data_IF_183790497120
#
_entry.id   IF_183790497120
#
_cell.length_a   1.000
_cell.length_b   1.000
_cell.length_c   1.000
_cell.angle_alpha   90.00
_cell.angle_beta   90.00
_cell.angle_gamma   90.00
#
_symmetry.space_group_name_H-M   'P 1'
#
loop_
_entity.id
_entity.type
_entity.pdbx_description
1 polymer ?
#
# COMPACT_ATOMS: atom_id res chain seq x y z
N UNK A 1 2.61 -33.63 3.47
CA UNK A 1 2.46 -32.65 2.12
C UNK A 1 0.69 -33.51 1.79
N UNK A 2 -0.50 -33.63 2.18
CA UNK A 2 -1.47 -33.76 2.08
C UNK A 2 -2.70 -32.93 2.95
N UNK A 3 -3.56 -32.36 2.42
CA UNK A 3 -4.40 -31.85 2.96
C UNK A 3 -4.71 -30.47 1.84
N UNK A 4 -5.70 -29.77 2.53
CA UNK A 4 -6.00 -27.91 1.69
C UNK A 4 -5.49 -27.15 2.58
N UNK A 5 -4.38 -26.26 2.16
CA UNK A 5 -3.43 -25.54 2.80
C UNK A 5 -3.92 -23.86 2.86
N UNK A 6 -5.54 -23.97 1.49
CA UNK A 6 -5.64 -22.63 1.75
C UNK A 6 -7.38 -22.73 1.80
N UNK A 7 -7.45 -22.54 2.57
CA UNK A 7 -9.28 -23.05 2.51
C UNK A 7 -10.78 -21.61 2.28
N UNK A 8 -9.68 -20.61 2.40
CA UNK A 8 -10.89 -19.50 1.30
C UNK A 8 -9.79 -18.64 0.81
N UNK A 9 -9.79 -17.64 0.04
CA UNK A 9 -9.25 -16.78 -0.12
C UNK A 9 -9.79 -15.06 0.07
N UNK A 10 -9.04 -13.93 0.61
CA UNK A 10 -9.92 -12.94 0.60
C UNK A 10 -9.56 -11.92 -0.23
N UNK A 11 -10.29 -11.67 -1.23
CA UNK A 11 -10.14 -10.92 -2.33
C UNK A 11 -10.66 -9.10 -1.79
N UNK A 12 -10.10 -8.41 -2.71
CA UNK A 12 -9.52 -7.01 -2.69
C UNK A 12 -9.27 -6.13 -3.75
N UNK A 13 -9.69 -5.08 -4.31
CA UNK A 13 -9.45 -4.03 -5.27
C UNK A 13 -9.05 -2.88 -4.58
N UNK A 14 -8.36 -2.12 -4.64
CA UNK A 14 -7.96 -0.90 -4.72
C UNK A 14 -7.48 -0.09 -5.95
N UNK A 15 -7.82 1.59 -5.78
CA UNK A 15 -7.37 2.67 -6.79
C UNK A 15 -6.99 3.71 -5.98
N UNK A 16 -5.57 4.09 -6.22
CA UNK A 16 -4.82 4.97 -5.73
C UNK A 16 -4.67 6.05 -7.01
N UNK A 17 -5.07 7.36 -6.33
CA UNK A 17 -4.38 8.77 -6.82
C UNK A 17 -3.49 9.45 -6.22
N UNK A 18 -2.70 9.75 -6.87
CA UNK A 18 -1.34 9.99 -5.95
C UNK A 18 -0.45 11.65 -6.56
N UNK A 19 0.07 12.37 -6.16
CA UNK A 19 0.61 13.23 -7.01
C UNK A 19 1.91 13.50 -6.33
N UNK A 20 3.15 13.85 -6.94
CA UNK A 20 4.39 13.74 -7.21
C UNK A 20 5.02 15.50 -7.20
N UNK A 21 6.39 16.05 -6.32
CA UNK A 21 6.85 17.21 -6.69
C UNK A 21 7.69 16.30 -7.77
N UNK A 22 8.16 17.08 -8.78
CA UNK A 22 8.90 17.10 -9.59
C UNK A 22 10.41 17.56 -9.55
N UNK A 23 10.31 18.22 -8.44
CA UNK A 23 11.99 19.03 -7.71
C UNK A 23 12.34 18.59 -6.82
N UNK A 24 11.64 17.87 -6.08
CA UNK A 24 11.80 17.13 -4.32
C UNK A 24 11.70 16.02 -4.09
N UNK A 25 11.34 15.11 -5.32
CA UNK A 25 10.53 13.81 -4.94
C UNK A 25 9.19 13.65 -3.71
N UNK A 26 8.76 14.54 -3.16
CA UNK A 26 7.73 14.80 -2.47
C UNK A 26 6.14 14.51 -2.95
N UNK A 27 5.90 13.07 -2.00
CA UNK A 27 4.83 12.25 -2.98
C UNK A 27 3.51 12.77 -1.70
N UNK A 28 2.48 12.59 -2.28
CA UNK A 28 1.37 12.36 -1.30
C UNK A 28 0.21 11.48 -1.75
N UNK A 29 -0.32 10.56 -1.09
CA UNK A 29 -2.12 10.06 -1.70
C UNK A 29 -3.19 11.21 -1.29
N UNK A 30 -3.50 11.44 -2.26
CA UNK A 30 -4.68 11.93 -2.51
C UNK A 30 -6.24 11.12 -2.53
N UNK A 31 -6.29 10.15 -3.41
CA UNK A 31 -7.65 9.52 -3.10
C UNK A 31 -6.97 7.95 -2.91
N UNK A 32 -7.86 7.14 -1.83
CA UNK A 32 -7.74 5.56 -2.39
C UNK A 32 -9.09 5.30 -2.09
N UNK A 33 -9.61 4.37 -3.27
CA UNK A 33 -10.94 3.70 -3.18
C UNK A 33 -10.95 2.39 -2.81
N UNK A 34 -11.18 1.30 -2.05
CA UNK A 34 -11.02 0.13 -1.70
C UNK A 34 -12.66 -0.49 -1.89
N UNK A 35 -12.91 -1.48 -2.45
CA UNK A 35 -13.42 -2.76 -2.11
C UNK A 35 -12.60 -4.22 -1.26
N UNK A 36 -12.91 -4.05 -0.45
CA UNK A 36 -12.59 -5.93 0.17
C UNK A 36 -13.67 -6.77 0.61
N UNK A 37 -13.20 -8.00 0.14
CA UNK A 37 -14.04 -9.21 0.60
C UNK A 37 -13.97 -9.86 2.08
N UNK A 38 -14.82 -9.79 3.04
CA UNK A 38 -14.62 -9.79 4.61
C UNK A 38 -15.31 -11.01 4.22
N UNK A 39 -16.31 -11.34 3.49
CA UNK A 39 -17.33 -12.42 3.35
C UNK A 39 -18.39 -11.86 4.43
N UNK A 40 -19.49 -12.38 5.56
CA UNK A 40 -20.77 -11.91 6.21
C UNK A 40 -19.63 -10.95 7.26
N UNK A 41 -19.46 -9.88 7.36
CA UNK A 41 -18.84 -8.88 8.08
C UNK A 41 -19.46 -9.36 9.69
N UNK A 42 -18.84 -9.41 10.25
CA UNK A 42 -18.93 -9.70 12.17
C UNK A 42 -19.35 -8.35 12.39
N UNK A 43 -18.86 -7.22 12.29
CA UNK A 43 -18.67 -5.82 12.99
C UNK A 43 -18.10 -4.89 11.83
N UNK A 44 -19.12 -4.59 10.88
CA UNK A 44 -18.52 -3.63 10.03
C UNK A 44 -17.72 -2.52 10.50
N UNK A 45 -17.94 -2.02 11.13
CA UNK A 45 -17.32 -0.49 11.49
C UNK A 45 -15.73 -1.25 12.08
N UNK A 46 -15.70 -2.67 12.68
CA UNK A 46 -14.46 -2.31 12.83
C UNK A 46 -13.94 -2.98 11.68
N UNK A 47 -14.17 -4.07 10.84
CA UNK A 47 -13.83 -4.37 9.38
C UNK A 47 -13.43 -3.53 8.79
N UNK A 48 -14.01 -2.19 8.60
CA UNK A 48 -13.86 -1.38 7.69
C UNK A 48 -12.05 -0.99 8.38
N UNK A 49 -12.23 -0.56 9.72
CA UNK A 49 -10.85 0.11 10.51
C UNK A 49 -10.04 -0.65 10.33
N UNK A 50 -9.77 -2.18 10.07
CA UNK A 50 -8.90 -3.11 9.97
C UNK A 50 -8.30 -2.96 8.55
N UNK A 51 -9.29 -2.87 7.79
CA UNK A 51 -9.09 -2.44 6.27
C UNK A 51 -7.99 -1.05 5.92
N UNK A 52 -8.30 -0.41 6.39
CA UNK A 52 -7.82 1.33 6.33
C UNK A 52 -6.25 1.35 7.42
N UNK A 53 -7.03 0.63 8.07
CA UNK A 53 -5.26 0.78 8.88
C UNK A 53 -4.04 -0.61 8.07
N UNK A 54 -4.42 -1.38 8.02
CA UNK A 54 -3.87 -2.54 6.79
C UNK A 54 -3.33 -1.60 5.62
N UNK A 55 -4.28 -1.06 5.17
CA UNK A 55 -4.17 -0.23 3.56
C UNK A 55 -3.01 0.82 3.73
N UNK A 56 -3.40 1.50 5.02
CA UNK A 56 -1.89 2.48 5.96
C UNK A 56 -0.53 2.18 6.02
N UNK A 57 -0.43 0.42 6.40
CA UNK A 57 0.75 -0.04 6.81
C UNK A 57 0.95 -0.63 5.43
N UNK A 58 0.35 -1.05 4.41
CA UNK A 58 1.05 -1.59 3.29
C UNK A 58 1.76 -0.57 2.34
N UNK A 59 0.91 0.50 2.58
CA UNK A 59 1.39 2.12 1.58
C UNK A 59 2.80 2.24 2.37
N UNK A 60 2.94 2.31 3.77
CA UNK A 60 3.78 2.69 4.43
C UNK A 60 5.29 2.25 4.25
N UNK A 61 4.78 0.91 4.12
CA UNK A 61 6.07 -0.33 3.86
C UNK A 61 6.78 0.25 2.41
N UNK A 62 5.80 -0.10 1.41
CA UNK A 62 6.22 0.88 0.24
C UNK A 62 7.03 2.45 -0.10
N UNK A 63 6.54 2.96 1.26
CA UNK A 63 6.81 4.38 0.66
C UNK A 63 7.81 5.32 1.57
N UNK A 64 7.52 5.32 3.12
CA UNK A 64 8.18 5.80 4.21
C UNK A 64 9.09 4.90 5.04
N UNK A 65 8.70 3.42 5.10
CA UNK A 65 9.38 2.54 5.81
C UNK A 65 10.90 2.22 5.42
N UNK A 66 11.63 2.69 5.65
CA UNK A 66 13.30 2.19 4.78
C UNK A 66 13.81 1.58 5.84
N UNK A 67 14.40 0.48 5.66
CA UNK A 67 15.67 -0.23 6.33
C UNK A 67 16.90 0.23 5.90
N UNK A 68 17.46 1.08 6.39
CA UNK A 68 18.84 0.87 6.33
C UNK A 68 20.32 0.24 7.37
N UNK A 69 20.59 -0.05 6.95
CA UNK A 69 22.28 -1.14 7.35
C UNK A 69 22.82 -0.95 7.14
N UNK A 70 24.19 -0.53 8.31
CA UNK A 70 25.76 0.25 8.32
C UNK A 70 26.36 -1.07 7.67
N UNK A 71 27.74 -0.87 7.28
CA UNK A 71 28.48 -1.19 6.75
C UNK A 71 29.10 -2.82 7.68
N UNK A 72 28.63 -2.57 8.97
CA UNK A 72 28.95 -3.36 9.90
C UNK A 72 27.83 -4.06 10.24
N UNK A 73 26.67 -4.36 9.44
CA UNK A 73 25.39 -5.21 9.17
C UNK A 73 24.40 -4.76 10.66
N UNK A 74 24.73 -3.14 10.99
CA UNK A 74 23.48 -2.84 11.89
C UNK A 74 22.73 -2.26 11.72
N UNK A 75 21.17 -2.56 11.70
CA UNK A 75 20.33 -2.02 11.84
C UNK A 75 20.32 -0.23 12.32
N UNK A 76 20.81 0.57 11.23
CA UNK A 76 20.35 2.25 11.46
C UNK A 76 18.93 2.49 12.09
N UNK A 77 18.11 2.33 10.94
CA UNK A 77 16.59 2.79 11.37
C UNK A 77 15.91 2.13 12.19
N UNK A 78 16.34 1.81 13.80
CA UNK A 78 15.72 0.74 14.57
C UNK A 78 15.13 1.41 15.66
N UNK A 79 14.52 2.49 15.72
CA UNK A 79 13.90 3.40 16.55
C UNK A 79 12.35 4.27 15.72
N UNK A 80 12.04 4.67 16.40
CA UNK A 80 10.37 5.41 15.79
C UNK A 80 11.07 7.15 15.33
N UNK A 81 12.02 7.24 15.49
CA UNK A 81 13.00 8.14 15.37
C UNK A 81 13.72 8.38 13.98
N UNK A 82 13.74 7.09 13.57
CA UNK A 82 14.51 7.02 12.34
C UNK A 82 13.68 6.05 11.49
N UNK A 83 12.87 5.25 11.65
CA UNK A 83 12.29 4.23 11.31
C UNK A 83 10.43 5.04 10.87
N UNK A 84 10.48 5.49 9.96
CA UNK A 84 8.97 6.27 9.64
C UNK A 84 7.67 5.71 9.34
N UNK A 85 7.11 5.02 9.96
CA UNK A 85 5.83 4.65 9.82
C UNK A 85 5.18 5.64 9.14
N UNK A 86 3.53 5.43 8.81
CA UNK A 86 2.82 6.81 8.12
C UNK A 86 2.34 7.05 9.53
N UNK A 87 2.37 8.91 9.53
CA UNK A 87 1.24 9.59 10.54
C UNK A 87 0.08 9.54 9.93
N UNK A 88 -0.35 10.11 11.25
CA UNK A 88 -1.96 10.26 10.61
C UNK A 88 -2.24 11.75 9.23
N UNK A 89 -1.35 12.01 9.29
CA UNK A 89 -1.40 12.97 8.29
C UNK A 89 -0.96 12.34 7.12
N UNK A 90 -0.50 11.30 6.56
CA UNK A 90 -0.40 10.61 5.36
C UNK A 90 -1.24 9.76 4.97
N UNK A 91 -1.99 9.61 5.77
CA UNK A 91 -3.46 9.14 5.00
C UNK A 91 -4.04 9.38 4.17
N UNK A 92 -4.34 8.68 2.88
CA UNK A 92 -5.38 9.60 1.89
C UNK A 92 -5.97 10.28 2.49
N UNK A 93 -6.55 11.59 1.68
CA UNK A 93 -7.36 12.72 1.59
C UNK A 93 -8.72 12.38 1.60
N UNK A 94 -8.92 11.83 0.99
CA UNK A 94 -10.25 11.11 0.05
C UNK A 94 -9.49 9.72 0.53
N UNK A 95 -10.84 8.86 1.42
CA UNK A 95 -10.37 7.49 1.66
C UNK A 95 -11.72 6.87 1.86
N UNK A 96 -12.01 5.85 0.68
CA UNK A 96 -13.53 5.07 0.77
C UNK A 96 -12.84 4.08 0.86
N UNK A 97 -13.91 3.22 1.76
CA UNK A 97 -13.44 1.79 1.76
C UNK A 97 -15.47 1.02 1.90
N UNK A 98 -15.66 0.12 1.14
CA UNK A 98 -16.36 -0.21 0.80
C UNK A 98 -16.26 -1.73 1.44
N UNK A 99 -17.10 -2.58 1.91
CA UNK A 99 -17.62 -4.07 2.04
C UNK A 99 -17.83 -5.13 0.71
N UNK A 100 -17.53 -6.11 0.72
CA UNK A 100 -18.16 -6.82 -0.81
C UNK A 100 -18.85 -7.75 0.23
N UNK A 101 -20.26 -7.89 0.34
CA UNK A 101 -21.19 -7.82 1.35
C UNK A 101 -21.74 -9.43 0.54
N UNK A 102 -20.96 -10.21 0.65
CA UNK A 102 -21.53 -11.70 0.36
C UNK A 102 -20.65 -12.99 1.10
N UNK A 103 -21.40 -13.59 1.36
CA UNK A 103 -20.79 -14.82 2.47
C UNK A 103 -20.07 -15.38 1.84
N UNK A 104 -18.90 -16.02 2.86
CA UNK A 104 -17.98 -17.18 2.56
C UNK A 104 -18.61 -18.62 1.97
N UNK A 105 -18.16 -18.97 0.83
CA UNK A 105 -18.65 -20.37 0.65
C UNK A 105 -18.59 -21.46 1.53
N UNK A 106 -17.33 -20.72 2.15
CA UNK A 106 -16.68 -22.05 2.79
C UNK A 106 -17.55 -22.52 4.44
N UNK A 107 -17.46 -23.25 5.16
CA UNK A 107 -18.31 -22.82 6.91
C UNK A 107 -17.66 -22.37 7.78
N UNK A 108 -16.77 -21.11 7.73
CA UNK A 108 -16.01 -20.34 8.86
C UNK A 108 -17.31 -19.93 9.66
N UNK A 109 -16.85 -19.12 11.22
CA UNK A 109 -17.49 -18.95 11.56
C UNK A 109 -18.64 -17.24 11.50
N UNK A 110 -19.79 -17.27 11.40
CA UNK A 110 -21.21 -16.58 10.80
C UNK A 110 -20.76 -16.08 9.63
N UNK A 111 -20.15 -17.13 8.55
CA UNK A 111 -19.71 -17.11 7.14
C UNK A 111 -18.60 -15.97 6.99
N UNK A 112 -18.01 -15.37 7.77
CA UNK A 112 -16.76 -14.29 7.80
C UNK A 112 -15.47 -15.01 6.99
N UNK A 113 -14.20 -13.87 6.83
CA UNK A 113 -13.17 -13.98 6.14
C UNK A 113 -12.26 -13.46 7.06
N UNK A 114 -11.30 -13.80 6.83
CA UNK A 114 -9.89 -13.20 7.23
C UNK A 114 -9.64 -11.52 7.16
N UNK A 115 -9.71 -10.42 8.00
CA UNK A 115 -9.93 -9.21 7.29
C UNK A 115 -8.23 -8.23 8.18
N UNK A 116 -7.94 -8.58 8.86
CA UNK A 116 -6.79 -7.62 9.66
C UNK A 116 -5.47 -8.02 8.41
N UNK A 117 -5.10 -8.78 7.91
CA UNK A 117 -3.67 -8.70 7.04
C UNK A 117 -3.86 -8.88 5.68
N UNK A 118 -5.06 -9.35 5.12
CA UNK A 118 -5.21 -9.21 3.69
C UNK A 118 -4.98 -8.05 2.85
N UNK A 119 -5.79 -6.95 3.44
CA UNK A 119 -6.23 -5.48 2.82
C UNK A 119 -4.67 -5.14 3.05
N UNK A 120 -3.54 -5.56 3.43
CA UNK A 120 -1.86 -4.95 3.56
C UNK A 120 -1.49 -4.66 2.07
N UNK A 121 -1.78 -5.93 1.42
CA UNK A 121 -1.22 -5.84 -0.25
C UNK A 121 -2.18 -4.79 -0.76
N UNK A 122 -3.11 -4.33 -0.39
CA UNK A 122 -4.07 -3.25 -1.25
C UNK A 122 -2.97 -2.08 -1.18
N UNK A 123 -1.97 -1.62 -0.51
CA UNK A 123 -1.36 -0.79 -0.11
C UNK A 123 0.05 -0.50 -1.45
N UNK A 124 -0.18 -1.95 -2.21
CA UNK A 124 0.97 -1.86 -3.58
C UNK A 124 0.03 -1.19 -4.48
N UNK A 125 -1.55 -0.64 -4.70
CA UNK A 125 -1.68 0.16 -5.36
C UNK A 125 -1.14 1.80 -5.49
N UNK A 126 -0.98 2.18 -4.39
CA UNK A 126 -0.03 3.30 -3.86
C UNK A 126 1.26 3.64 -4.41
N UNK A 127 1.95 2.40 -4.63
CA UNK A 127 3.73 1.99 -5.05
C UNK A 127 3.33 2.01 -6.89
N UNK A 128 2.59 1.41 -7.58
CA UNK A 128 2.14 1.47 -8.74
C UNK A 128 1.40 3.23 -9.15
N UNK A 129 0.57 3.72 -8.61
CA UNK A 129 0.36 4.99 -8.52
C UNK A 129 1.55 6.12 -8.87
N UNK A 130 2.28 5.54 -7.79
CA UNK A 130 3.52 6.49 -8.15
C UNK A 130 4.39 5.95 -9.18
N UNK A 131 4.68 4.99 -9.37
CA UNK A 131 5.29 4.45 -10.64
C UNK A 131 4.67 5.24 -11.76
N UNK A 132 3.71 5.27 -11.66
CA UNK A 132 2.55 5.99 -13.14
C UNK A 132 3.05 7.41 -12.51
N UNK A 133 2.89 7.62 -11.73
CA UNK A 133 3.03 9.61 -11.61
C UNK A 133 4.34 9.79 -12.27
N UNK A 134 5.96 9.05 -12.17
CA UNK A 134 7.12 9.28 -12.66
C UNK A 134 7.06 8.90 -14.49
N UNK A 135 6.18 8.18 -14.31
CA UNK A 135 6.45 7.59 -16.16
C UNK A 135 5.75 8.56 -16.69
N UNK A 136 4.54 9.09 -16.43
CA UNK A 136 4.26 10.70 -16.93
C UNK A 136 5.05 11.72 -16.55
N UNK A 137 6.36 11.88 -15.80
CA UNK A 137 7.33 12.84 -16.14
C UNK A 137 7.94 13.02 -17.77
N UNK A 138 7.88 11.79 -18.12
CA UNK A 138 8.77 11.57 -19.62
C UNK A 138 7.70 11.04 -20.56
N UNK A 139 8.22 10.14 -21.52
CA UNK A 139 7.28 10.02 -22.62
C UNK A 139 6.33 9.38 -22.64
N UNK A 140 6.38 8.61 -21.14
CA UNK A 140 5.33 7.66 -21.01
C UNK A 140 5.33 6.15 -21.36
N UNK A 141 6.53 5.90 -22.07
CA UNK A 141 6.60 4.50 -22.78
C UNK A 141 7.36 3.62 -21.98
N UNK A 142 8.24 4.03 -21.32
CA UNK A 142 9.09 2.92 -20.63
C UNK A 142 9.28 2.65 -19.34
N UNK A 143 9.45 1.56 -18.89
CA UNK A 143 9.75 0.83 -17.61
C UNK A 143 10.11 1.69 -16.55
N UNK A 144 9.29 2.01 -15.54
CA UNK A 144 9.66 3.11 -14.65
C UNK A 144 10.93 2.28 -13.11
N UNK A 145 12.10 2.46 -13.43
CA UNK A 145 12.94 2.20 -12.62
C UNK A 145 12.57 2.85 -10.96
N UNK A 146 11.71 2.76 -10.39
CA UNK A 146 11.46 2.72 -8.65
C UNK A 146 11.23 1.59 -7.99
N UNK A 147 12.39 1.92 -7.21
CA UNK A 147 12.43 0.71 -6.04
C UNK A 147 11.87 1.30 -4.73
N UNK A 148 11.09 0.29 -4.06
CA UNK A 148 10.58 0.14 -2.71
C UNK A 148 12.00 -0.49 -2.18
N UNK A 149 11.11 1.09 -0.95
CA UNK A 149 10.08 1.69 -0.50
C UNK A 149 10.42 3.17 -1.36
N UNK A 150 9.44 3.76 -2.02
CA UNK A 150 9.87 4.79 -3.41
C UNK A 150 9.51 6.21 -2.04
N UNK A 151 10.70 6.09 -1.22
CA UNK A 151 11.44 7.45 -1.02
C UNK A 151 11.68 8.70 -1.68
N UNK A 152 11.35 9.92 -1.08
CA UNK A 152 11.69 11.09 -1.96
C UNK A 152 12.50 11.45 -2.88
N UNK A 153 13.59 10.62 -2.57
CA UNK A 153 15.10 11.02 -3.37
C UNK A 153 14.69 9.95 -4.38
N UNK A 154 14.40 8.25 -3.85
CA UNK A 154 14.07 7.78 -5.00
C UNK A 154 12.96 7.82 -6.23
N UNK A 155 12.01 8.89 -5.63
CA UNK A 155 11.17 9.19 -6.79
C UNK A 155 11.50 10.44 -7.57
N UNK A 156 12.61 11.12 -6.82
CA UNK A 156 13.24 12.09 -7.33
C UNK A 156 14.44 11.94 -8.59
N UNK A 157 15.00 10.55 -8.27
CA UNK A 157 15.78 10.02 -8.90
C UNK A 157 15.11 9.06 -10.45
N UNK A 158 14.37 9.06 -10.17
CA UNK A 158 13.36 8.24 -10.98
C UNK A 158 12.81 8.76 -11.62
N UNK A 159 11.72 10.21 -11.43
CA UNK A 159 12.07 11.42 -12.47
C UNK A 159 13.04 11.57 -13.08
N UNK A 160 14.08 12.14 -12.46
CA UNK A 160 15.62 12.73 -13.31
C UNK A 160 15.85 11.24 -14.34
N UNK A 161 15.89 10.30 -14.38
CA UNK A 161 15.96 9.02 -14.74
C UNK A 161 15.09 9.36 -16.26
N UNK A 162 13.52 9.71 -15.95
CA UNK A 162 12.60 9.62 -17.21
C UNK A 162 12.56 11.05 -18.07
N UNK A 163 13.15 11.89 -17.89
CA UNK A 163 13.43 13.06 -18.30
C UNK A 163 14.80 13.24 -19.06
N UNK A 164 15.81 12.73 -19.11
CA UNK A 164 17.22 12.60 -19.22
C UNK A 164 17.01 11.51 -20.66
N UNK A 165 16.16 11.18 -20.73
CA UNK A 165 15.67 9.98 -21.73
C UNK A 165 14.73 10.57 -22.92
#
# INVERSE_FOLDING_TARGET
>A
GKGRPFLYFAYGAAVTEVVIDTLTGENRILRTDIVHDTGSSLNPALDIGQIEGAYVQGAGWLTTEELVWTDKGYLATHAPSTYKIPACSDRPRIFNVALWNQPNAEDTVGKSKAVGEPPFMLGISAFYALSDAVAACGNGSRYVALDAPATAERVLAAVQRQRDV
#
